data_IF_984462807096
#
_entry.id   IF_984462807096
#
_cell.length_a   1.000
_cell.length_b   1.000
_cell.length_c   1.000
_cell.angle_alpha   90.00
_cell.angle_beta   90.00
_cell.angle_gamma   90.00
#
_symmetry.space_group_name_H-M   'P 1'
#
loop_
_entity.id
_entity.type
_entity.pdbx_description
1 polymer ?
#
# COMPACT_ATOMS: atom_id res chain seq x y z
N UNK A 1 -11.04 -2.26 -24.49
CA UNK A 1 -10.30 -2.79 -24.12
C UNK A 1 -8.46 -2.17 -24.15
N UNK A 2 -7.93 -1.55 -23.53
CA UNK A 2 -7.00 -1.03 -23.07
C UNK A 2 -5.61 -1.88 -24.14
N UNK A 3 -5.24 -1.60 -25.02
CA UNK A 3 -4.48 -2.15 -25.58
C UNK A 3 -2.61 -1.84 -24.51
N UNK A 4 -1.93 -3.06 -24.15
CA UNK A 4 -0.70 -2.17 -23.89
C UNK A 4 -0.10 -1.14 -24.12
N UNK A 5 -0.38 -1.40 -25.63
CA UNK A 5 0.70 -0.29 -26.55
C UNK A 5 -0.03 1.26 -26.26
N UNK A 6 -1.71 1.28 -25.67
CA UNK A 6 -1.92 2.72 -25.67
C UNK A 6 -1.86 3.12 -24.19
N UNK A 7 -1.48 2.18 -23.26
CA UNK A 7 -1.14 3.08 -21.93
C UNK A 7 0.27 3.47 -22.06
N UNK A 8 1.44 2.94 -22.99
CA UNK A 8 2.97 3.14 -22.67
C UNK A 8 2.93 5.17 -23.13
N UNK A 9 1.39 5.53 -24.02
CA UNK A 9 1.62 6.50 -24.49
C UNK A 9 0.59 7.80 -23.32
N UNK A 10 0.13 7.40 -22.38
CA UNK A 10 -0.54 8.27 -21.90
C UNK A 10 0.03 8.69 -20.41
N UNK A 11 -0.16 10.17 -20.36
CA UNK A 11 0.10 10.75 -19.36
C UNK A 11 -0.59 9.77 -17.87
N UNK A 12 0.58 9.73 -16.78
CA UNK A 12 -0.04 9.56 -15.43
C UNK A 12 -0.24 10.64 -15.24
N UNK A 13 -0.76 10.40 -13.68
CA UNK A 13 -1.11 11.23 -12.72
C UNK A 13 0.13 11.89 -12.26
N UNK A 14 1.18 11.16 -12.02
CA UNK A 14 1.97 11.76 -11.39
C UNK A 14 2.78 12.95 -12.53
N UNK A 15 3.18 12.50 -13.48
CA UNK A 15 3.38 12.89 -14.87
C UNK A 15 2.43 14.52 -14.71
N UNK A 16 1.22 14.43 -14.81
CA UNK A 16 0.16 15.28 -14.59
C UNK A 16 0.89 16.45 -13.02
N UNK A 17 1.12 15.75 -12.20
CA UNK A 17 1.51 17.13 -11.05
C UNK A 17 3.27 17.55 -11.36
N UNK A 18 3.52 16.93 -12.02
CA UNK A 18 4.93 16.88 -12.35
C UNK A 18 4.83 18.63 -13.49
N UNK A 19 4.19 18.08 -14.21
CA UNK A 19 4.06 19.41 -15.42
C UNK A 19 3.48 20.56 -14.94
N UNK A 20 2.42 20.09 -13.76
CA UNK A 20 1.95 21.62 -13.18
C UNK A 20 3.17 22.32 -11.90
N UNK A 21 4.24 21.93 -12.06
CA UNK A 21 5.23 22.31 -11.21
C UNK A 21 5.67 21.47 -10.06
N UNK A 22 5.11 20.21 -9.83
CA UNK A 22 4.82 20.09 -8.30
C UNK A 22 6.50 18.73 -8.40
N UNK A 23 7.62 18.59 -7.60
CA UNK A 23 8.13 17.62 -7.42
C UNK A 23 7.28 16.39 -6.89
N UNK A 24 7.79 15.66 -7.75
CA UNK A 24 7.07 14.07 -7.34
C UNK A 24 8.03 12.97 -7.18
N UNK A 25 7.45 12.42 -6.13
CA UNK A 25 8.02 11.32 -5.39
C UNK A 25 6.60 10.17 -5.66
N UNK A 26 7.26 8.55 -6.41
CA UNK A 26 6.77 7.36 -5.71
C UNK A 26 7.34 6.48 -4.87
N UNK A 27 7.02 5.92 -3.94
CA UNK A 27 7.34 4.74 -2.77
C UNK A 27 6.93 4.27 -2.33
N UNK A 28 7.22 2.58 -2.91
CA UNK A 28 6.48 1.50 -2.64
C UNK A 28 7.25 0.43 -2.05
N UNK A 29 6.32 -0.42 -1.20
CA UNK A 29 6.76 -1.54 -0.19
C UNK A 29 6.53 -2.51 -0.84
N UNK A 30 6.28 -3.00 -2.13
CA UNK A 30 6.54 -4.25 -3.51
C UNK A 30 7.84 -4.16 -4.04
N UNK A 31 8.10 -5.26 -4.08
CA UNK A 31 9.34 -5.94 -5.34
C UNK A 31 8.95 -5.08 -6.67
N UNK A 32 10.37 -4.73 -6.67
CA UNK A 32 10.15 -4.04 -9.08
C UNK A 32 9.87 -5.74 -9.26
N UNK A 33 8.69 -5.63 -10.02
CA UNK A 33 8.30 -7.12 -10.68
C UNK A 33 7.83 -6.58 -12.04
N UNK A 34 7.91 -7.42 -12.94
CA UNK A 34 7.43 -6.92 -14.16
C UNK A 34 5.93 -6.32 -14.10
N UNK A 35 5.14 -5.65 -13.48
CA UNK A 35 3.91 -5.16 -13.25
C UNK A 35 4.12 -3.93 -13.68
N UNK A 36 3.10 -2.91 -13.91
CA UNK A 36 2.95 -1.29 -14.19
C UNK A 36 3.32 -0.75 -12.85
N UNK A 37 3.86 -1.12 -11.96
CA UNK A 37 4.06 -0.44 -10.55
C UNK A 37 5.35 0.00 -10.39
N UNK A 38 6.68 -0.37 -11.68
CA UNK A 38 7.72 0.32 -12.26
C UNK A 38 7.51 1.15 -13.47
N UNK A 39 6.51 0.77 -14.18
CA UNK A 39 6.19 1.74 -15.03
C UNK A 39 6.03 3.15 -14.74
N UNK A 40 4.50 3.04 -13.55
CA UNK A 40 4.39 4.22 -13.26
C UNK A 40 5.31 4.96 -12.17
N UNK A 41 5.98 4.23 -11.10
CA UNK A 41 7.09 4.76 -10.35
C UNK A 41 8.25 5.65 -11.13
N UNK A 42 8.26 5.43 -12.48
CA UNK A 42 8.91 6.01 -13.13
C UNK A 42 9.12 7.10 -13.66
N UNK A 43 7.74 8.17 -13.97
CA UNK A 43 7.24 9.09 -13.87
C UNK A 43 7.35 9.84 -13.28
N UNK A 44 8.00 9.55 -11.94
CA UNK A 44 8.58 10.08 -10.20
C UNK A 44 9.69 10.71 -10.59
N UNK A 45 10.02 11.94 -10.30
CA UNK A 45 11.47 12.94 -10.04
C UNK A 45 12.33 12.04 -9.15
N UNK A 46 11.65 11.41 -8.30
CA UNK A 46 11.97 10.19 -7.28
C UNK A 46 11.44 9.09 -7.04
N UNK A 47 11.73 7.64 -7.40
CA UNK A 47 11.48 6.72 -6.85
C UNK A 47 11.92 5.57 -6.26
N UNK A 48 11.63 4.97 -5.33
CA UNK A 48 12.38 3.92 -4.52
C UNK A 48 11.56 2.93 -4.44
N UNK A 49 11.96 1.27 -4.02
CA UNK A 49 11.37 0.18 -3.52
C UNK A 49 11.98 -0.24 -2.33
N UNK A 50 10.97 -0.58 -1.20
CA UNK A 50 11.97 -0.92 -0.12
C UNK A 50 12.69 -2.36 -0.38
N UNK A 51 11.68 -2.93 -1.07
CA UNK A 51 11.88 -4.54 -1.15
C UNK A 51 13.54 -5.21 -2.14
N UNK A 52 13.74 -3.84 -3.27
CA UNK A 52 14.46 -4.22 -4.05
C UNK A 52 16.15 -4.61 -4.15
N UNK A 53 16.65 -3.98 -3.02
CA UNK A 53 18.18 -4.69 -2.58
C UNK A 53 18.13 -6.18 -1.84
N UNK A 54 17.01 -6.78 -1.14
CA UNK A 54 17.07 -7.73 -0.64
C UNK A 54 16.64 -9.31 -1.67
N UNK A 55 18.31 -10.07 -1.85
CA UNK A 55 18.11 -11.36 -2.19
C UNK A 55 17.24 -12.14 -1.17
N UNK A 56 16.81 -11.39 -0.66
CA UNK A 56 16.40 -12.75 0.72
C UNK A 56 14.57 -12.41 0.14
N UNK A 57 14.16 -13.73 -0.13
CA UNK A 57 12.97 -13.48 -0.35
C UNK A 57 12.16 -13.73 0.83
N UNK A 58 12.29 -13.84 1.94
CA UNK A 58 11.57 -14.18 3.41
C UNK A 58 11.42 -12.64 3.77
N UNK A 59 12.50 -11.55 3.11
CA UNK A 59 12.29 -10.41 3.86
C UNK A 59 10.91 -9.49 3.46
N UNK A 60 10.46 -9.12 4.58
CA UNK A 60 8.79 -8.81 4.29
C UNK A 60 8.98 -7.38 5.31
N UNK A 61 9.30 -6.23 4.51
CA UNK A 61 9.53 -5.15 5.47
C UNK A 61 7.87 -4.24 5.58
N UNK A 62 7.56 -3.77 7.31
CA UNK A 62 6.44 -3.17 7.71
C UNK A 62 6.36 -1.81 5.94
N UNK A 63 5.10 -1.75 5.96
CA UNK A 63 4.42 -0.48 5.46
C UNK A 63 5.44 1.04 6.47
N UNK A 64 5.18 0.64 7.77
CA UNK A 64 6.09 1.93 8.35
C UNK A 64 7.58 2.47 7.48
N UNK A 65 7.79 1.30 6.97
CA UNK A 65 9.82 1.69 6.43
C UNK A 65 9.67 3.02 5.33
N UNK A 66 8.13 2.77 5.03
CA UNK A 66 7.89 4.05 3.68
C UNK A 66 8.05 5.84 4.20
N UNK A 67 7.47 5.62 5.92
CA UNK A 67 7.12 6.82 6.51
C UNK A 67 8.93 8.03 6.81
N UNK A 68 9.93 6.59 6.49
CA UNK A 68 11.56 7.14 6.38
C UNK A 68 11.69 8.20 4.93
N UNK A 69 11.27 7.53 3.93
CA UNK A 69 11.30 7.60 2.81
C UNK A 69 10.28 9.00 2.52
N UNK A 70 9.57 9.17 3.32
CA UNK A 70 8.28 10.54 3.34
C UNK A 70 9.31 11.43 4.09
N UNK A 71 9.37 11.56 5.01
CA UNK A 71 10.27 12.00 5.55
C UNK A 71 11.38 12.97 5.10
N UNK A 72 12.12 12.10 4.48
CA UNK A 72 13.47 12.40 3.70
C UNK A 72 13.39 12.99 2.40
N UNK A 73 11.79 12.75 1.85
CA UNK A 73 11.04 13.74 0.63
C UNK A 73 10.82 15.05 1.15
N UNK A 74 9.97 14.94 2.14
CA UNK A 74 9.92 16.31 3.22
C UNK A 74 10.76 17.17 3.02
N UNK A 75 11.86 16.73 4.02
CA UNK A 75 13.00 17.18 4.00
C UNK A 75 13.83 18.02 2.86
N UNK A 76 13.42 17.75 1.64
CA UNK A 76 13.99 18.46 0.70
C UNK A 76 13.09 20.19 0.07
N UNK A 77 12.40 20.44 0.76
CA UNK A 77 11.67 21.61 1.04
C UNK A 77 11.19 22.46 -0.24
N UNK A 78 10.70 21.79 -1.22
CA UNK A 78 10.37 21.96 -2.09
C UNK A 78 8.79 22.41 -2.30
N UNK A 79 8.02 23.42 -2.84
CA UNK A 79 7.14 24.38 -2.57
C UNK A 79 5.81 23.64 -2.40
N UNK A 80 5.81 22.61 -3.68
CA UNK A 80 4.92 21.80 -4.29
C UNK A 80 5.55 20.53 -4.33
N UNK A 81 4.59 19.38 -3.35
CA UNK A 81 4.74 18.23 -3.45
C UNK A 81 3.97 17.08 -3.83
N UNK A 82 4.02 16.41 -4.43
CA UNK A 82 2.96 15.24 -4.42
C UNK A 82 3.75 13.67 -4.40
N UNK A 83 3.26 13.28 -3.22
CA UNK A 83 3.95 11.93 -3.21
C UNK A 83 2.91 10.75 -3.33
N UNK A 84 3.44 9.85 -4.11
CA UNK A 84 2.25 8.58 -4.25
C UNK A 84 3.13 7.28 -2.75
N UNK A 85 2.52 6.64 -2.24
CA UNK A 85 2.95 5.78 -1.77
C UNK A 85 2.13 4.26 -2.29
N UNK A 86 2.43 3.46 -2.38
CA UNK A 86 2.13 2.47 -2.66
C UNK A 86 2.73 1.07 -1.91
N UNK A 87 1.64 0.96 -0.68
CA UNK A 87 1.77 0.20 0.35
C UNK A 87 1.33 -1.28 0.06
N UNK A 88 1.80 -2.47 0.61
CA UNK A 88 1.75 -3.97 0.82
C UNK A 88 0.02 -3.55 1.18
N UNK A 89 -0.32 -2.92 2.17
CA UNK A 89 -1.50 -2.77 3.83
C UNK A 89 -2.08 -4.18 4.16
N UNK A 90 -3.24 -4.57 3.69
CA UNK A 90 -3.91 -6.23 4.07
C UNK A 90 -3.60 -6.86 3.00
N UNK A 91 -2.98 -6.94 2.16
CA UNK A 91 -2.92 -7.91 1.21
C UNK A 91 -2.53 -9.15 2.21
N UNK A 92 -2.79 -10.72 1.47
CA UNK A 92 -2.72 -11.94 1.92
C UNK A 92 -1.47 -12.63 1.57
N UNK A 93 -0.21 -12.97 3.03
CA UNK A 93 -1.15 -13.58 4.27
C UNK A 93 -1.09 -12.23 5.55
N UNK A 94 -2.30 -12.23 5.44
CA UNK A 94 -2.70 -10.85 6.51
C UNK A 94 -1.99 -10.87 7.82
N UNK A 95 -1.24 -12.18 8.54
CA UNK A 95 -0.79 -11.77 9.61
C UNK A 95 0.46 -11.85 9.72
N UNK A 96 1.50 -11.13 8.45
CA UNK A 96 2.50 -11.02 7.85
C UNK A 96 2.47 -9.16 8.06
N UNK A 97 1.12 -8.59 8.07
CA UNK A 97 1.35 -7.37 7.55
C UNK A 97 1.77 -6.27 8.88
N UNK A 98 1.39 -7.07 9.76
CA UNK A 98 1.99 -5.93 11.15
C UNK A 98 2.91 -7.53 12.59
N UNK A 99 3.70 -6.86 13.15
CA UNK A 99 4.26 -7.11 14.45
C UNK A 99 3.53 -7.95 14.59
N UNK A 100 3.70 -9.33 15.51
CA UNK A 100 2.82 -9.87 16.15
C UNK A 100 2.38 -9.25 17.76
N UNK A 101 3.39 -8.54 18.36
CA UNK A 101 3.06 -7.57 19.89
C UNK A 101 1.78 -6.90 19.29
N UNK A 102 1.64 -6.34 18.29
CA UNK A 102 0.18 -5.21 17.64
C UNK A 102 -0.77 -5.88 17.24
N UNK A 103 -0.98 -7.18 17.67
CA UNK A 103 -2.45 -7.92 17.21
C UNK A 103 -3.35 -7.44 18.49
N UNK A 104 -4.49 -7.68 18.21
CA UNK A 104 -5.59 -6.49 19.32
C UNK A 104 -6.61 -7.98 19.24
N UNK A 105 -6.75 -8.31 17.74
CA UNK A 105 -7.91 -9.31 17.80
C UNK A 105 -7.67 -10.63 17.34
N UNK A 106 -7.47 -11.57 18.52
CA UNK A 106 -7.01 -12.90 18.81
C UNK A 106 -8.09 -13.43 18.72
N UNK A 107 -7.67 -15.09 18.45
CA UNK A 107 -6.67 -15.31 17.95
C UNK A 107 -6.73 -14.72 16.13
N UNK A 108 -5.21 -14.55 16.28
CA UNK A 108 -4.89 -13.93 14.56
C UNK A 108 -4.46 -15.49 14.83
N UNK A 109 -4.03 -16.82 14.54
CA UNK A 109 -3.18 -17.74 13.53
C UNK A 109 -3.79 -18.90 14.51
N UNK A 110 -4.00 -20.21 13.45
CA UNK A 110 -3.08 -20.32 12.40
C UNK A 110 -4.37 -19.25 11.23
N UNK A 111 -3.43 -19.00 10.03
CA UNK A 111 -4.62 -18.20 8.90
C UNK A 111 -4.12 -18.91 7.11
N UNK A 112 -4.17 -20.54 7.18
CA UNK A 112 -4.56 -21.36 6.40
C UNK A 112 -5.53 -20.71 5.44
N UNK A 113 -5.73 -20.58 4.05
CA UNK A 113 -6.88 -20.01 3.19
C UNK A 113 -7.90 -21.13 3.37
N UNK A 114 -8.13 -21.95 4.76
CA UNK A 114 -9.38 -22.61 4.87
C UNK A 114 -10.39 -22.23 5.17
N UNK A 115 -11.65 -22.38 5.61
CA UNK A 115 -12.75 -21.95 6.01
C UNK A 115 -12.64 -22.09 7.49
N UNK A 116 -12.24 -23.24 7.86
CA UNK A 116 -12.16 -23.82 9.34
C UNK A 116 -11.66 -22.67 10.02
N UNK A 117 -10.22 -21.90 9.37
CA UNK A 117 -10.14 -20.67 10.24
C UNK A 117 -10.41 -18.95 9.91
N UNK A 118 -11.71 -19.33 9.62
CA UNK A 118 -12.08 -18.11 8.90
C UNK A 118 -12.10 -16.90 10.30
N UNK A 119 -12.45 -17.12 11.13
CA UNK A 119 -11.95 -16.66 12.26
C UNK A 119 -10.98 -15.63 12.64
N UNK A 120 -9.85 -16.59 12.53
CA UNK A 120 -8.63 -16.19 12.82
C UNK A 120 -8.34 -15.32 11.76
N UNK A 121 -8.48 -15.53 10.56
CA UNK A 121 -8.32 -14.80 8.91
C UNK A 121 -9.14 -13.62 9.10
N UNK A 122 -10.03 -13.30 9.64
CA UNK A 122 -11.11 -12.42 10.07
C UNK A 122 -9.99 -11.37 10.72
N UNK A 123 -9.52 -12.23 12.33
CA UNK A 123 -8.58 -10.92 13.30
C UNK A 123 -7.53 -10.71 12.49
N UNK A 124 -6.96 -11.77 11.92
CA UNK A 124 -5.35 -11.01 11.13
C UNK A 124 -5.71 -9.95 10.29
N UNK A 125 -7.02 -10.06 9.09
CA UNK A 125 -7.24 -8.46 8.56
C UNK A 125 -7.36 -7.67 9.13
N UNK A 126 -8.61 -7.62 9.93
CA UNK A 126 -8.89 -6.23 11.00
C UNK A 126 -7.06 -5.57 11.78
N UNK A 127 -6.82 -6.52 12.12
CA UNK A 127 -5.39 -6.39 12.92
C UNK A 127 -3.85 -5.64 11.63
N UNK A 128 -4.28 -6.33 10.27
CA UNK A 128 -4.03 -5.16 9.32
C UNK A 128 -4.23 -4.07 9.30
N UNK A 129 -5.66 -4.11 8.98
CA UNK A 129 -6.71 -2.91 8.93
C UNK A 129 -5.88 -1.79 10.08
N UNK A 130 -6.05 -2.48 11.13
CA UNK A 130 -5.13 -1.60 12.15
C UNK A 130 -4.40 -0.81 12.02
N UNK A 131 -3.19 -1.75 11.71
CA UNK A 131 -1.56 -1.44 11.51
C UNK A 131 -1.81 -0.54 10.02
N UNK A 132 -2.39 -0.17 9.21
CA UNK A 132 -2.49 0.60 8.40
C UNK A 132 -3.65 1.81 8.83
N UNK A 133 -4.07 1.30 9.44
CA UNK A 133 -4.99 3.10 10.12
C UNK A 133 -3.63 3.77 10.93
N UNK A 134 -2.97 3.20 11.50
CA UNK A 134 -1.86 3.62 12.47
C UNK A 134 -0.32 4.22 11.29
N UNK A 135 -0.50 3.89 10.13
CA UNK A 135 0.53 4.39 9.42
C UNK A 135 0.27 5.30 8.88
N UNK A 136 -1.64 5.93 8.56
CA UNK A 136 -1.93 6.54 8.36
C UNK A 136 -2.28 8.18 9.26
N UNK A 137 -2.61 7.32 10.49
CA UNK A 137 -2.62 8.93 11.84
C UNK A 137 -1.08 9.40 11.53
N UNK A 138 0.04 8.45 11.02
CA UNK A 138 1.55 9.04 11.55
C UNK A 138 1.88 9.60 10.43
N UNK A 139 1.07 9.63 9.26
CA UNK A 139 1.22 10.16 8.07
C UNK A 139 0.66 11.27 8.02
N UNK A 140 -0.17 11.50 8.40
CA UNK A 140 -1.16 12.90 8.97
C UNK A 140 -0.09 13.95 10.26
N UNK A 141 0.23 13.58 11.20
CA UNK A 141 0.84 13.69 11.86
C UNK A 141 2.29 14.72 11.45
N UNK A 142 3.02 13.79 10.67
CA UNK A 142 4.16 14.43 9.94
C UNK A 142 3.53 15.71 9.00
N UNK A 143 2.52 15.32 7.98
CA UNK A 143 1.93 17.00 6.84
C UNK A 143 1.08 17.65 8.24
N UNK A 144 1.10 17.15 8.67
CA UNK A 144 0.35 18.68 9.90
C UNK A 144 1.86 19.37 10.83
N UNK A 145 2.59 19.00 10.75
CA UNK A 145 3.90 19.14 11.61
C UNK A 145 4.70 20.14 10.72
N UNK A 146 4.58 19.69 9.11
CA UNK A 146 5.05 20.94 7.77
C UNK A 146 4.44 22.46 8.17
N UNK A 147 3.49 22.47 9.05
CA UNK A 147 3.05 23.97 8.82
C UNK A 147 2.35 24.54 7.72
N UNK A 148 2.39 23.63 6.70
CA UNK A 148 1.68 23.76 5.20
C UNK A 148 0.44 23.73 4.66
N UNK A 149 -0.10 23.81 3.85
CA UNK A 149 -1.34 23.36 3.12
C UNK A 149 -1.06 21.63 2.71
N UNK A 150 -1.65 20.71 3.21
CA UNK A 150 -1.39 19.72 2.39
C UNK A 150 -2.67 18.67 2.45
N UNK A 151 -2.75 17.91 2.17
CA UNK A 151 -4.02 16.94 1.50
C UNK A 151 -3.59 15.22 1.53
N UNK A 152 -3.96 14.42 2.78
CA UNK A 152 -4.10 13.06 2.60
C UNK A 152 -4.71 12.45 1.72
N UNK A 153 -4.69 11.73 0.33
CA UNK A 153 -5.86 10.74 0.05
C UNK A 153 -5.67 9.20 0.15
N UNK A 154 -6.71 8.74 1.22
CA UNK A 154 -6.66 7.17 0.82
C UNK A 154 -7.21 6.22 -0.20
N UNK A 155 -6.99 5.33 -0.62
CA UNK A 155 -8.08 4.28 -1.20
C UNK A 155 -7.27 2.98 -1.24
N UNK A 156 -8.10 1.82 -1.32
CA UNK A 156 -7.97 1.08 -1.41
C UNK A 156 -7.57 0.17 -3.51
N UNK A 157 -7.78 -0.64 -3.56
CA UNK A 157 -7.30 -0.82 -4.88
C UNK A 157 -8.46 -2.15 -5.39
N UNK A 158 -8.74 -3.15 -4.35
CA UNK A 158 -9.89 -3.71 -3.92
C UNK A 158 -10.34 -4.14 -2.52
N UNK A 159 -11.38 -4.90 -2.15
CA UNK A 159 -11.65 -5.38 -1.37
C UNK A 159 -11.09 -6.89 -1.21
N UNK A 160 -11.60 -7.74 0.25
CA UNK A 160 -11.48 -8.63 0.06
C UNK A 160 -12.58 -9.64 0.63
N UNK A 161 -12.33 -10.60 -0.02
CA UNK A 161 -13.65 -11.82 0.47
C UNK A 161 -13.01 -13.15 1.69
N UNK A 162 -13.62 -13.00 2.80
CA UNK A 162 -12.66 -14.18 3.53
C UNK A 162 -14.15 -14.88 4.06
N UNK A 163 -14.61 -15.77 2.81
CA UNK A 163 -15.23 -17.04 3.71
C UNK A 163 -16.98 -16.27 4.01
N UNK A 164 -17.03 -14.84 3.22
CA UNK A 164 -18.35 -14.15 3.98
C UNK A 164 -19.82 -14.77 3.43
N UNK A 165 -19.67 -15.15 2.49
CA UNK A 165 -20.51 -15.90 2.07
C UNK A 165 -20.90 -17.41 1.70
N UNK A 166 -21.64 -18.46 1.52
CA UNK A 166 -22.08 -19.47 1.32
C UNK A 166 -21.24 -19.99 0.01
N UNK A 167 -20.42 -19.26 -0.89
CA UNK A 167 -20.07 -19.52 -2.40
C UNK A 167 -18.64 -19.57 -1.89
N UNK A 168 -18.36 -19.83 -0.43
CA UNK A 168 -17.25 -20.08 0.01
C UNK A 168 -15.68 -19.32 -1.14
N UNK A 169 -15.77 -17.71 -1.57
CA UNK A 169 -14.66 -16.89 -1.96
C UNK A 169 -13.56 -16.83 -1.19
N UNK A 170 -12.34 -17.04 -1.68
CA UNK A 170 -11.37 -16.20 -0.43
C UNK A 170 -10.56 -14.98 -1.56
N UNK A 171 -9.54 -14.45 -0.78
CA UNK A 171 -9.04 -13.12 -1.34
C UNK A 171 -9.73 -12.06 -2.33
N UNK A 172 -9.34 -11.70 -3.55
CA UNK A 172 -10.31 -10.60 -4.32
C UNK A 172 -11.32 -11.48 -5.60
N UNK A 173 -11.33 -12.46 -5.31
CA UNK A 173 -12.18 -13.27 -6.35
C UNK A 173 -13.81 -13.57 -6.30
N UNK A 174 -14.12 -11.95 -5.52
CA UNK A 174 -15.58 -11.79 -4.97
C UNK A 174 -16.12 -11.10 -6.27
N UNK A 175 -17.23 -11.86 -7.35
CA UNK A 175 -17.80 -11.01 -8.42
C UNK A 175 -19.36 -10.24 -7.51
N UNK A 176 -19.31 -10.29 -6.76
CA UNK A 176 -20.50 -9.20 -5.95
C UNK A 176 -19.94 -7.94 -5.65
N UNK A 177 -20.28 -6.84 -6.41
CA UNK A 177 -20.00 -5.39 -5.96
C UNK A 177 -20.13 -4.75 -4.42
N UNK A 178 -20.83 -5.67 -3.52
CA UNK A 178 -21.70 -5.36 -2.08
C UNK A 178 -20.00 -5.36 -1.27
N UNK A 179 -18.82 -6.31 -1.52
CA UNK A 179 -18.17 -6.80 -0.63
C UNK A 179 -16.69 -5.86 -0.99
#
# INVERSE_FOLDING_TARGET
>A
ACSYDSIYHRKGIITAFKEAGFRTAFFSNQRFNHSFIDFFGREADTFDFIKEDSLDFSYNPSDNELLKLVEQELAKGAKKQFIVLHTYGSHFNYRERYPSGDAFFTPDYPVEAERKFRDNLVNAYDNSVRYTDSLLARLIGMLENQGTDAALIYTSDHGEDIFDDPRHLFLHASPVPSY
#
